data_IF_959336712168
#
_entry.id   IF_959336712168
#
_cell.length_a   1.000
_cell.length_b   1.000
_cell.length_c   1.000
_cell.angle_alpha   90.00
_cell.angle_beta   90.00
_cell.angle_gamma   90.00
#
_symmetry.space_group_name_H-M   'P 1'
#
loop_
_entity.id
_entity.type
_entity.pdbx_description
1 polymer ?
#
# COMPACT_ATOMS: atom_id res chain seq x y z
N UNK A 1 21.62 -0.41 6.33
CA UNK A 1 20.71 -1.48 7.26
C UNK A 1 19.79 -2.20 6.24
N UNK A 2 19.40 -3.61 5.69
CA UNK A 2 18.08 -3.73 5.00
C UNK A 2 17.61 -4.46 6.18
N UNK A 3 16.69 -4.05 6.51
CA UNK A 3 15.08 -4.70 7.32
C UNK A 3 14.42 -5.45 6.37
N UNK A 4 14.49 -6.68 6.94
CA UNK A 4 13.33 -7.87 6.21
C UNK A 4 12.34 -8.30 6.95
N UNK A 5 10.92 -8.35 6.33
CA UNK A 5 9.74 -8.32 6.88
C UNK A 5 9.04 -9.03 6.08
N UNK A 6 8.33 -9.84 6.85
CA UNK A 6 7.72 -11.88 6.24
C UNK A 6 7.25 -11.43 5.25
N UNK A 7 6.49 -12.37 4.27
CA UNK A 7 5.50 -11.95 3.34
C UNK A 7 3.94 -11.90 4.28
N UNK A 8 3.63 -12.56 4.66
CA UNK A 8 2.41 -12.34 5.74
C UNK A 8 2.45 -11.01 6.54
N UNK A 9 3.38 -10.81 7.16
CA UNK A 9 3.29 -9.35 7.65
C UNK A 9 2.77 -8.25 7.10
N UNK A 10 3.76 -8.17 5.67
CA UNK A 10 3.64 -7.07 4.79
C UNK A 10 2.38 -7.13 4.33
N UNK A 11 1.46 -8.47 3.82
CA UNK A 11 0.35 -8.44 3.64
C UNK A 11 -0.77 -8.16 4.55
N UNK A 12 -0.58 -8.80 6.15
CA UNK A 12 -2.00 -7.90 6.96
C UNK A 12 -1.35 -6.51 7.17
N UNK A 13 -0.38 -5.39 6.62
CA UNK A 13 -0.38 -4.15 7.11
C UNK A 13 -0.83 -3.46 5.73
N UNK A 14 -0.61 -3.92 4.65
CA UNK A 14 -0.15 -2.93 3.25
C UNK A 14 -0.80 -3.85 2.05
N UNK A 15 -1.58 -4.84 2.20
CA UNK A 15 -2.53 -5.97 1.43
C UNK A 15 -1.26 -6.81 0.72
N UNK A 16 -1.83 -7.28 -0.89
CA UNK A 16 -1.47 -8.50 -1.04
C UNK A 16 -0.20 -7.85 -2.06
N UNK A 17 0.92 -8.34 -2.51
CA UNK A 17 1.46 -7.80 -2.90
C UNK A 17 2.01 -8.78 -4.39
N UNK A 18 2.57 -8.47 -5.48
CA UNK A 18 3.11 -9.18 -6.73
C UNK A 18 3.07 -10.55 -6.49
N UNK A 19 2.75 -11.70 -6.91
CA UNK A 19 2.73 -13.18 -6.92
C UNK A 19 1.76 -13.75 -5.73
N UNK A 20 1.42 -12.78 -4.87
CA UNK A 20 0.00 -13.04 -3.64
C UNK A 20 -1.13 -13.41 -4.45
N UNK A 21 -2.03 -14.27 -3.97
CA UNK A 21 -3.65 -14.82 -3.78
C UNK A 21 -4.23 -14.34 -3.56
N UNK A 22 -5.35 -13.92 -3.87
CA UNK A 22 -6.81 -13.57 -3.09
C UNK A 22 -7.66 -14.26 -3.59
N UNK A 23 -8.22 -15.03 -3.02
CA UNK A 23 -9.82 -15.50 -2.92
C UNK A 23 -10.93 -14.60 -3.62
N UNK A 24 -11.88 -14.82 -4.88
CA UNK A 24 -12.81 -13.92 -4.57
C UNK A 24 -13.92 -14.33 -4.26
N UNK A 25 -14.59 -13.89 -2.52
CA UNK A 25 -15.19 -13.93 -1.48
C UNK A 25 -15.36 -15.41 -1.36
N UNK A 26 -16.16 -16.39 -1.45
CA UNK A 26 -16.82 -17.93 -1.51
C UNK A 26 -16.71 -18.40 -1.99
N UNK A 27 -15.89 -18.23 -3.96
CA UNK A 27 -16.15 -18.81 -5.12
C UNK A 27 -14.85 -19.41 -4.89
N UNK A 28 -14.52 -20.22 -5.85
CA UNK A 28 -13.02 -21.25 -6.57
C UNK A 28 -12.15 -20.31 -7.50
N UNK A 29 -12.51 -19.00 -7.23
CA UNK A 29 -11.36 -18.06 -8.08
C UNK A 29 -10.46 -17.94 -7.75
N UNK A 30 -9.36 -17.74 -7.82
CA UNK A 30 -7.93 -17.45 -7.01
C UNK A 30 -7.87 -16.33 -8.34
N UNK A 31 -7.31 -14.90 -8.16
CA UNK A 31 -6.72 -13.86 -8.70
C UNK A 31 -5.35 -13.75 -7.85
N UNK A 32 -4.07 -13.57 -8.85
CA UNK A 32 -2.68 -13.30 -8.55
C UNK A 32 -2.28 -11.46 -8.59
N UNK A 33 -1.59 -11.09 -8.24
CA UNK A 33 -1.22 -9.56 -7.85
C UNK A 33 -0.26 -9.77 -9.09
N UNK A 34 -0.49 -9.11 -9.99
CA UNK A 34 0.36 -9.23 -11.20
C UNK A 34 1.46 -8.28 -11.53
N UNK A 35 1.28 -7.11 -10.76
CA UNK A 35 2.19 -5.69 -11.06
C UNK A 35 2.03 -4.96 -9.48
N UNK A 36 2.85 -4.37 -9.08
CA UNK A 36 2.70 -3.50 -7.61
C UNK A 36 3.82 -2.16 -8.07
N UNK A 37 3.22 -1.11 -8.02
CA UNK A 37 3.69 0.17 -8.20
C UNK A 37 4.78 0.80 -7.08
N UNK A 38 4.36 0.23 -5.77
CA UNK A 38 5.52 0.98 -4.49
C UNK A 38 6.49 0.53 -5.10
N UNK A 39 7.41 1.45 -4.26
CA UNK A 39 8.73 0.71 -3.47
C UNK A 39 8.64 0.67 -2.44
N UNK A 40 9.70 -0.83 -2.08
CA UNK A 40 9.14 -1.78 -0.05
C UNK A 40 9.83 -0.21 0.40
N UNK A 41 8.89 -0.34 1.47
CA UNK A 41 9.45 0.70 2.62
C UNK A 41 8.98 1.85 2.58
N UNK A 42 8.25 2.44 1.29
CA UNK A 42 7.49 3.66 1.25
C UNK A 42 6.34 3.81 0.88
N UNK A 43 6.11 2.42 1.53
CA UNK A 43 4.60 1.95 1.30
C UNK A 43 3.27 3.62 2.15
N UNK A 44 2.45 4.08 1.57
CA UNK A 44 1.67 5.21 1.85
C UNK A 44 0.91 4.64 2.89
N UNK A 45 0.94 4.84 4.29
CA UNK A 45 -0.18 4.56 5.34
C UNK A 45 -0.09 6.03 6.35
N UNK A 46 -1.48 6.34 6.51
CA UNK A 46 -2.14 6.97 7.52
C UNK A 46 -1.98 6.73 8.81
N UNK A 47 -2.31 7.56 9.54
CA UNK A 47 -2.30 6.85 11.35
C UNK A 47 -1.62 7.82 11.80
N UNK A 48 -1.47 7.54 13.71
CA UNK A 48 -0.95 8.34 14.24
C UNK A 48 0.96 7.70 14.35
N UNK A 49 1.79 8.27 14.39
CA UNK A 49 3.06 7.76 13.97
C UNK A 49 3.32 7.45 12.49
N UNK A 50 2.70 7.38 11.36
CA UNK A 50 2.45 6.71 9.99
C UNK A 50 3.42 7.58 9.09
N UNK A 51 2.94 7.26 7.42
CA UNK A 51 3.70 7.99 6.86
C UNK A 51 2.85 9.35 6.22
N UNK A 52 1.51 9.29 6.20
CA UNK A 52 0.90 10.57 6.11
C UNK A 52 1.06 11.53 6.64
N UNK A 53 1.79 12.32 7.04
CA UNK A 53 1.91 13.49 8.24
C UNK A 53 2.89 14.64 7.57
N UNK A 54 2.39 15.77 7.67
CA UNK A 54 3.28 17.40 6.71
C UNK A 54 4.66 16.82 6.93
N UNK A 55 5.14 17.19 5.82
CA UNK A 55 6.82 17.45 5.56
C UNK A 55 7.35 16.03 5.29
N UNK A 56 6.27 14.85 5.19
CA UNK A 56 6.76 13.42 5.56
C UNK A 56 6.07 12.74 4.18
N UNK A 57 4.84 12.08 4.18
CA UNK A 57 4.52 11.72 2.79
C UNK A 57 3.29 12.30 2.30
N UNK A 58 2.65 13.71 3.17
CA UNK A 58 1.94 14.19 3.01
C UNK A 58 3.11 15.39 2.43
N UNK A 59 3.17 15.94 0.99
CA UNK A 59 2.95 16.89 0.81
C UNK A 59 3.07 18.90 1.17
N UNK A 60 3.51 19.09 1.38
CA UNK A 60 3.57 20.70 1.61
C UNK A 60 2.97 21.63 0.58
N UNK A 61 3.12 21.04 -0.54
CA UNK A 61 1.83 21.88 -1.68
C UNK A 61 1.07 22.50 -1.51
N UNK A 62 0.24 23.45 -2.01
CA UNK A 62 -0.89 24.03 -2.29
C UNK A 62 -1.90 22.99 -2.72
N UNK A 63 -3.30 23.16 -2.82
CA UNK A 63 -4.66 22.24 -3.09
C UNK A 63 -4.79 22.04 -4.19
N UNK A 64 -4.40 23.40 -4.94
CA UNK A 64 -4.44 23.36 -6.72
C UNK A 64 -3.41 22.09 -7.39
N UNK A 65 -2.74 21.78 -6.71
CA UNK A 65 -1.51 21.03 -7.06
C UNK A 65 -1.26 19.39 -6.18
N UNK A 66 -2.29 19.37 -5.65
CA UNK A 66 -2.51 17.88 -4.81
C UNK A 66 -3.67 17.13 -4.97
N UNK A 67 -3.92 15.62 -5.03
CA UNK A 67 -4.82 14.98 -5.12
C UNK A 67 -6.39 15.57 -3.47
N UNK A 68 -7.69 15.50 -4.29
CA UNK A 68 -8.70 15.83 -3.25
C UNK A 68 -8.47 14.88 -2.36
N UNK A 69 -8.53 13.29 -2.82
CA UNK A 69 -8.40 12.10 -2.03
C UNK A 69 -7.62 11.28 -2.73
N UNK A 70 -7.03 10.23 -1.94
CA UNK A 70 -6.15 9.07 -2.19
C UNK A 70 -6.81 7.69 -1.86
N UNK A 71 -6.34 6.67 -2.42
CA UNK A 71 -6.95 5.48 -2.19
C UNK A 71 -5.39 4.85 -1.72
N UNK A 72 -5.21 4.25 -0.81
CA UNK A 72 -3.70 3.75 -0.36
C UNK A 72 -3.62 2.36 -0.37
N UNK A 73 -2.84 1.02 -1.30
CA UNK A 73 -2.77 0.07 -1.25
C UNK A 73 -3.87 -0.26 -2.06
N UNK A 74 -4.22 -0.34 -2.99
CA UNK A 74 -5.35 -1.09 -3.23
C UNK A 74 -4.97 -1.62 -4.52
N UNK A 75 -5.82 -3.37 -4.40
CA UNK A 75 -6.08 -3.92 -5.45
C UNK A 75 -6.87 -3.70 -6.21
N UNK A 76 -6.36 -3.69 -7.82
CA UNK A 76 -7.37 -3.17 -8.31
C UNK A 76 -7.49 -4.94 -9.51
#
# INVERSE_FOLDING_TARGET
MSIKISRRAYAEMFGPTVGDRVRLADTELWIEVERDFTIYGEEVKFGGGKVIRDGMGQSQRVSAEVADTVITNALI
#
